data_IF_985824838388
#
_entry.id   IF_985824838388
#
_cell.length_a   1.000
_cell.length_b   1.000
_cell.length_c   1.000
_cell.angle_alpha   90.00
_cell.angle_beta   90.00
_cell.angle_gamma   90.00
#
_symmetry.space_group_name_H-M   'P 1'
#
loop_
_entity.id
_entity.type
_entity.pdbx_description
1 polymer ?
#
# COMPACT_ATOMS: atom_id res chain seq x y z
N UNK A 1 -8.81 -7.17 -20.22
CA UNK A 1 -7.09 -7.03 -20.37
C UNK A 1 -6.46 -6.00 -19.44
N UNK A 2 -5.01 -6.54 -19.03
CA UNK A 2 -4.48 -5.58 -18.11
C UNK A 2 -4.21 -4.27 -18.89
N UNK A 3 -4.65 -3.35 -17.90
CA UNK A 3 -4.55 -1.87 -18.83
C UNK A 3 -3.09 -1.65 -18.93
N UNK A 4 -3.22 -1.16 -20.31
CA UNK A 4 -2.29 -0.50 -21.34
C UNK A 4 -1.98 0.70 -21.39
N UNK A 5 -2.09 1.62 -20.02
CA UNK A 5 -1.64 3.20 -20.54
C UNK A 5 0.00 2.90 -20.11
N UNK A 6 0.23 4.40 -20.47
CA UNK A 6 1.29 5.34 -20.11
C UNK A 6 1.70 4.62 -18.42
N UNK A 7 2.77 4.87 -17.87
CA UNK A 7 2.63 4.71 -15.90
C UNK A 7 2.55 5.66 -15.68
N UNK A 8 2.08 6.41 -16.34
CA UNK A 8 1.94 7.59 -15.76
C UNK A 8 0.69 7.69 -15.22
N UNK A 9 -0.64 7.27 -16.38
CA UNK A 9 -1.63 7.20 -15.96
C UNK A 9 -2.42 5.95 -15.38
N UNK A 10 -1.19 4.74 -15.11
CA UNK A 10 -1.77 3.48 -14.18
C UNK A 10 -1.79 4.06 -12.79
N UNK A 11 -1.47 5.23 -12.24
CA UNK A 11 -1.75 5.93 -11.10
C UNK A 11 -3.24 5.79 -10.73
N UNK A 12 -3.93 6.26 -11.79
CA UNK A 12 -5.69 6.64 -11.85
C UNK A 12 -6.03 5.03 -12.19
N UNK A 13 -5.31 4.00 -12.86
CA UNK A 13 -5.66 2.87 -13.29
C UNK A 13 -6.02 2.19 -11.80
N UNK A 14 -5.21 2.17 -11.08
CA UNK A 14 -4.89 1.91 -10.00
C UNK A 14 -6.30 1.75 -8.94
N UNK A 15 -6.30 3.46 -9.21
CA UNK A 15 -7.93 4.35 -8.17
C UNK A 15 -8.55 3.51 -8.53
N UNK A 16 -8.49 2.95 -9.96
CA UNK A 16 -10.15 2.42 -10.74
C UNK A 16 -10.34 0.96 -10.32
N UNK A 17 -9.27 -0.14 -9.80
CA UNK A 17 -8.79 -1.06 -9.65
C UNK A 17 -9.74 -1.09 -8.29
N UNK A 18 -9.28 -0.18 -7.53
CA UNK A 18 -9.78 -0.22 -5.82
C UNK A 18 -11.21 -0.13 -6.01
N UNK A 19 -11.79 1.25 -6.94
CA UNK A 19 -13.66 1.19 -6.88
C UNK A 19 -14.15 -0.05 -7.25
N UNK A 20 -13.30 -0.46 -7.93
CA UNK A 20 -14.12 -1.92 -8.63
C UNK A 20 -13.97 -2.82 -7.62
N UNK A 21 -13.05 -3.08 -6.52
CA UNK A 21 -13.04 -3.97 -5.83
C UNK A 21 -11.96 -5.25 -6.37
N UNK A 22 -11.13 -4.89 -7.74
CA UNK A 22 -10.49 -5.60 -7.89
C UNK A 22 -9.26 -6.05 -8.11
N UNK A 23 -8.53 -4.25 -6.92
CA UNK A 23 -7.11 -4.05 -6.87
C UNK A 23 -6.14 -5.40 -6.08
N UNK A 24 -6.79 -6.26 -5.13
CA UNK A 24 -6.07 -7.71 -4.66
C UNK A 24 -5.95 -8.34 -5.83
N UNK A 25 -6.98 -8.53 -6.83
CA UNK A 25 -6.40 -9.32 -7.87
C UNK A 25 -5.34 -9.07 -8.86
N UNK A 26 -5.54 -8.00 -8.99
CA UNK A 26 -4.66 -7.32 -10.00
C UNK A 26 -3.52 -6.58 -10.02
N UNK A 27 -3.74 -6.04 -8.91
CA UNK A 27 -2.59 -4.68 -8.52
C UNK A 27 -0.88 -4.88 -8.88
N UNK A 28 -0.62 -6.24 -8.09
CA UNK A 28 0.76 -6.62 -7.90
C UNK A 28 1.17 -6.88 -9.16
N UNK A 29 0.47 -7.95 -10.10
CA UNK A 29 0.50 -7.92 -11.51
C UNK A 29 0.93 -6.55 -12.09
N UNK A 30 0.34 -5.71 -12.16
CA UNK A 30 0.00 -4.80 -12.53
C UNK A 30 1.92 -3.76 -12.00
N UNK A 31 2.09 -3.75 -10.94
CA UNK A 31 2.76 -3.68 -10.83
C UNK A 31 4.38 -4.03 -11.02
N UNK A 32 4.75 -4.99 -11.41
CA UNK A 32 5.94 -5.82 -11.37
C UNK A 32 6.43 -5.85 -13.41
N UNK A 33 5.03 -4.67 -13.76
CA UNK A 33 5.94 -4.33 -15.26
C UNK A 33 6.62 -3.34 -15.00
N UNK A 34 6.79 -2.56 -13.96
CA UNK A 34 8.06 -1.07 -13.78
C UNK A 34 9.57 -2.18 -13.61
N UNK A 35 10.20 -1.29 -14.54
CA UNK A 35 11.41 -2.05 -14.68
C UNK A 35 12.33 -1.00 -14.17
N UNK A 36 13.13 -1.00 -13.45
CA UNK A 36 14.81 -0.36 -12.90
C UNK A 36 15.83 -0.42 -14.58
N UNK A 37 15.56 0.70 -15.27
CA UNK A 37 16.92 0.73 -15.79
C UNK A 37 18.64 0.78 -15.05
N UNK A 38 19.13 -0.33 -15.34
CA UNK A 38 20.44 -0.54 -14.82
C UNK A 38 21.45 0.27 -14.78
N UNK A 39 21.64 1.45 -15.62
CA UNK A 39 22.76 2.35 -16.06
C UNK A 39 22.32 3.74 -15.02
N UNK A 40 21.03 3.90 -15.02
CA UNK A 40 20.25 5.25 -14.08
C UNK A 40 20.04 4.26 -12.44
N UNK A 41 19.81 3.42 -12.43
CA UNK A 41 18.83 2.79 -11.08
C UNK A 41 17.78 3.77 -10.74
N UNK A 42 16.84 4.26 -11.84
CA UNK A 42 15.89 5.04 -11.94
C UNK A 42 14.81 4.17 -13.23
N UNK A 43 13.21 4.65 -12.95
CA UNK A 43 12.41 4.24 -13.55
C UNK A 43 12.41 5.13 -15.03
N UNK A 44 12.17 4.72 -16.08
CA UNK A 44 11.79 5.67 -17.33
C UNK A 44 10.62 6.23 -17.49
N UNK A 45 10.60 7.55 -18.20
CA UNK A 45 9.52 8.11 -18.20
C UNK A 45 8.37 7.24 -19.39
N UNK A 46 8.75 6.87 -19.85
CA UNK A 46 7.66 5.62 -20.57
C UNK A 46 7.95 4.37 -20.09
N UNK A 47 7.18 3.34 -21.19
CA UNK A 47 7.25 2.43 -20.59
C UNK A 47 8.91 1.54 -20.82
N UNK A 48 9.30 1.73 -22.02
CA UNK A 48 10.59 1.18 -22.68
C UNK A 48 11.52 2.62 -23.72
N UNK A 49 11.07 4.08 -23.62
CA UNK A 49 11.52 5.45 -24.07
C UNK A 49 11.16 6.12 -22.87
N UNK A 50 11.74 7.60 -23.57
CA UNK A 50 11.75 9.13 -22.99
C UNK A 50 13.09 9.24 -21.78
N UNK A 51 12.74 10.00 -21.19
CA UNK A 51 13.98 10.35 -19.88
C UNK A 51 13.96 9.00 -19.28
N UNK A 52 15.18 8.51 -18.98
CA UNK A 52 15.78 7.54 -17.82
C UNK A 52 15.67 7.58 -16.15
N UNK A 53 15.01 8.36 -15.81
CA UNK A 53 14.84 9.06 -14.49
C UNK A 53 13.61 10.27 -14.71
N UNK A 54 12.49 9.76 -14.55
CA UNK A 54 11.34 10.36 -14.10
C UNK A 54 10.70 10.06 -12.80
N UNK A 55 10.39 11.41 -12.27
CA UNK A 55 9.48 10.95 -10.99
C UNK A 55 8.23 10.57 -11.05
N UNK A 56 7.30 10.76 -12.04
CA UNK A 56 6.32 10.00 -12.11
C UNK A 56 5.80 8.54 -12.18
N UNK A 57 6.84 7.91 -12.26
CA UNK A 57 6.83 6.56 -12.59
C UNK A 57 7.11 5.93 -11.12
N UNK A 58 7.25 7.08 -9.74
CA UNK A 58 6.64 6.41 -8.57
C UNK A 58 5.67 5.73 -8.08
N UNK A 59 4.55 5.37 -9.24
CA UNK A 59 3.37 4.87 -8.54
C UNK A 59 3.15 4.11 -7.57
N UNK A 60 4.42 2.80 -8.03
CA UNK A 60 4.57 1.58 -7.09
C UNK A 60 4.91 1.63 -5.79
N UNK A 61 5.31 3.25 -5.63
CA UNK A 61 6.08 3.45 -3.94
C UNK A 61 5.21 4.08 -3.12
N UNK A 62 4.27 5.01 -4.07
CA UNK A 62 2.89 5.34 -3.34
C UNK A 62 1.73 4.24 -3.41
N UNK A 63 1.51 3.23 -4.18
CA UNK A 63 0.50 1.91 -3.91
C UNK A 63 1.27 1.10 -3.16
N UNK A 64 2.60 0.74 -2.98
CA UNK A 64 3.26 0.02 -1.83
C UNK A 64 2.61 0.45 -0.36
N UNK A 65 2.85 2.19 0.01
CA UNK A 65 3.10 2.69 1.04
C UNK A 65 1.15 2.86 1.28
N UNK A 66 0.89 3.12 0.32
CA UNK A 66 -0.93 3.95 0.74
C UNK A 66 -1.66 2.50 0.61
N UNK A 67 -1.30 0.99 0.04
CA UNK A 67 -2.72 0.25 -0.35
C UNK A 67 -1.77 -1.11 0.56
N UNK A 68 -0.68 -1.38 -0.19
CA UNK A 68 -0.28 -2.83 0.40
C UNK A 68 -0.07 -2.69 1.39
N UNK A 69 0.72 -1.88 2.39
CA UNK A 69 0.60 -1.44 3.83
C UNK A 69 -0.22 -1.33 4.36
N UNK A 70 -1.28 -0.44 3.29
CA UNK A 70 -3.05 0.13 4.16
C UNK A 70 -2.92 1.61 4.39
N UNK A 71 -1.70 2.37 4.32
CA UNK A 71 -1.56 3.46 5.27
C UNK A 71 -2.14 4.75 4.54
N UNK A 72 -3.11 5.52 4.92
CA UNK A 72 -3.45 6.46 4.41
C UNK A 72 -4.31 7.45 5.12
N UNK A 73 -3.95 8.97 4.83
CA UNK A 73 -4.53 9.98 5.94
C UNK A 73 -6.20 9.79 6.18
N UNK A 74 -6.71 9.79 7.07
CA UNK A 74 -8.34 10.02 7.38
C UNK A 74 -8.54 11.49 7.60
N UNK A 75 -7.67 12.50 8.27
CA UNK A 75 -8.15 13.22 8.70
C UNK A 75 -6.39 14.16 8.76
N UNK A 76 -6.34 15.75 8.16
CA UNK A 76 -5.41 16.52 7.80
C UNK A 76 -4.56 16.05 8.66
N UNK A 77 -3.07 16.07 8.25
CA UNK A 77 -1.80 16.16 9.38
C UNK A 77 -1.85 15.25 9.95
N UNK A 78 -2.26 13.91 9.53
CA UNK A 78 -2.57 12.43 9.83
C UNK A 78 -3.10 12.04 11.43
N UNK A 79 -3.58 13.23 12.08
CA UNK A 79 -4.60 13.04 13.55
C UNK A 79 -5.52 11.98 13.25
N UNK A 80 -6.09 11.68 12.64
CA UNK A 80 -6.64 10.15 12.14
C UNK A 80 -5.59 9.12 10.88
N UNK A 81 -5.74 7.78 10.95
CA UNK A 81 -4.87 7.50 10.08
C UNK A 81 -5.48 6.25 9.62
N UNK A 82 -5.65 5.86 8.40
CA UNK A 82 -6.14 4.19 7.92
C UNK A 82 -5.67 3.59 7.72
N UNK A 83 -5.57 2.09 8.21
CA UNK A 83 -4.28 0.89 7.98
C UNK A 83 -5.90 0.39 7.26
N UNK A 84 -5.63 -0.18 6.22
CA UNK A 84 -6.20 -0.90 5.45
C UNK A 84 -5.27 -1.76 4.57
N UNK A 85 -4.70 -2.90 5.09
CA UNK A 85 -4.12 -4.05 3.90
C UNK A 85 -4.34 -3.90 2.88
N UNK A 86 -4.19 -4.12 1.54
CA UNK A 86 -3.92 -4.91 0.14
C UNK A 86 -3.24 -5.30 0.07
N UNK A 87 -3.77 -7.62 0.09
CA UNK A 87 -2.51 -8.22 0.56
C UNK A 87 -2.18 -8.20 -1.21
N UNK A 88 -3.08 -8.57 -2.10
CA UNK A 88 -2.94 -8.94 -2.97
C UNK A 88 -2.34 -10.59 -3.27
N UNK A 89 -1.24 -10.79 -4.30
CA UNK A 89 -0.98 -12.26 -4.10
C UNK A 89 0.27 -12.27 -3.51
N UNK A 90 0.49 -11.39 -2.08
CA UNK A 90 2.17 -11.29 -1.67
C UNK A 90 1.46 -12.17 -0.30
N UNK A 91 2.48 -12.66 0.44
CA UNK A 91 2.67 -13.49 2.05
C UNK A 91 2.54 -12.90 3.00
N UNK A 92 3.39 -11.39 2.89
CA UNK A 92 3.83 -10.26 3.90
C UNK A 92 4.24 -9.02 2.83
N UNK A 93 3.94 -8.03 4.27
CA UNK A 93 4.47 -6.97 3.73
C UNK A 93 4.81 -5.94 5.33
N UNK A 94 5.87 -5.68 5.33
CA UNK A 94 6.24 -4.48 6.03
C UNK A 94 7.12 -2.78 5.95
N UNK A 95 6.59 -2.21 6.57
CA UNK A 95 7.10 -0.47 6.77
C UNK A 95 6.98 0.11 6.92
N UNK A 96 7.28 1.08 6.84
CA UNK A 96 7.08 2.75 7.52
C UNK A 96 7.01 3.73 6.86
N UNK A 97 5.29 4.82 7.48
CA UNK A 97 5.15 5.47 6.55
C UNK A 97 5.75 6.86 7.29
N UNK A 98 6.17 7.72 6.90
CA UNK A 98 6.38 9.24 7.83
C UNK A 98 5.09 9.95 7.53
N UNK A 99 4.92 10.52 8.55
CA UNK A 99 4.14 11.56 8.66
C UNK A 99 4.43 12.48 9.55
N UNK A 100 3.99 14.18 9.45
CA UNK A 100 3.73 15.32 10.84
C UNK A 100 3.68 14.68 12.27
N UNK A 101 3.25 13.43 12.64
CA UNK A 101 3.16 13.21 13.88
C UNK A 101 4.22 12.26 14.35
N UNK A 102 5.02 11.85 13.78
CA UNK A 102 6.40 10.43 13.33
C UNK A 102 5.22 9.50 12.68
N UNK A 103 6.81 8.24 12.31
CA UNK A 103 5.65 7.37 11.21
C UNK A 103 5.26 6.09 12.12
N UNK A 104 3.93 5.81 11.40
CA UNK A 104 3.20 4.92 11.28
C UNK A 104 4.07 3.43 10.48
N UNK A 105 4.50 2.63 11.80
CA UNK A 105 5.29 1.40 11.04
C UNK A 105 3.81 0.29 11.10
N UNK A 106 4.09 -0.54 9.95
CA UNK A 106 3.05 -1.74 9.50
C UNK A 106 3.93 -3.21 9.39
N UNK A 107 3.91 -4.13 10.12
CA UNK A 107 4.12 -5.37 9.77
C UNK A 107 3.23 -6.29 9.76
N UNK A 108 2.43 -6.85 8.32
CA UNK A 108 1.93 -7.92 8.37
C UNK A 108 2.19 -9.00 7.72
N UNK A 109 1.41 -10.07 8.15
CA UNK A 109 1.63 -11.34 7.27
C UNK A 109 0.37 -12.49 7.48
N UNK A 110 0.55 -13.28 6.53
CA UNK A 110 -0.20 -14.51 6.33
C UNK A 110 0.26 -15.83 7.17
N UNK A 111 -0.47 -16.31 8.06
CA UNK A 111 0.35 -17.29 9.10
C UNK A 111 -0.36 -18.80 9.20
N UNK A 112 -0.61 -19.82 8.81
CA UNK A 112 -1.97 -20.49 9.56
C UNK A 112 -3.23 -20.16 9.46
N UNK A 113 -3.83 -19.77 8.00
CA UNK A 113 -5.45 -19.43 7.52
C UNK A 113 -5.63 -18.23 8.59
N UNK A 114 -4.53 -17.30 8.59
CA UNK A 114 -4.91 -16.34 9.77
C UNK A 114 -3.58 -14.80 9.19
N UNK A 115 -4.77 -14.01 9.22
CA UNK A 115 -3.86 -12.79 8.69
C UNK A 115 -3.73 -11.87 10.07
N UNK A 116 -2.46 -11.39 9.66
CA UNK A 116 -1.61 -11.05 11.51
C UNK A 116 -1.20 -9.63 11.04
N UNK A 117 -1.13 -8.60 11.56
CA UNK A 117 -0.36 -7.43 11.53
C UNK A 117 -0.68 -6.88 13.15
N UNK A 118 1.10 -6.19 12.66
CA UNK A 118 1.69 -5.02 13.82
C UNK A 118 1.54 -3.84 13.21
N UNK A 119 0.86 -3.24 14.17
CA UNK A 119 0.76 -1.61 13.71
C UNK A 119 1.35 -0.75 14.84
N UNK A 120 2.14 0.02 14.97
CA UNK A 120 2.78 1.24 15.66
C UNK A 120 2.10 2.59 14.96
N UNK A 121 1.30 3.23 16.23
CA UNK A 121 0.42 4.65 15.80
C UNK A 121 1.18 5.95 16.53
N UNK A 122 2.19 6.91 15.97
CA UNK A 122 2.59 7.63 16.57
C UNK A 122 1.56 8.20 17.83
N UNK A 123 2.14 8.99 18.49
CA UNK A 123 1.98 9.93 19.73
C UNK A 123 1.35 11.18 18.69
N UNK A 124 0.28 11.50 19.60
CA UNK A 124 -1.05 12.11 18.69
C UNK A 124 -1.42 12.04 17.70
N UNK A 125 -1.56 10.67 17.46
CA UNK A 125 -2.37 10.03 16.44
C UNK A 125 -3.41 9.25 16.60
N UNK A 126 -4.38 8.42 16.06
CA UNK A 126 -5.26 7.38 16.33
C UNK A 126 -5.50 6.87 15.14
N UNK A 127 -5.22 5.60 14.58
CA UNK A 127 -6.27 4.42 13.50
C UNK A 127 -7.39 3.78 13.23
N UNK A 128 -7.80 3.80 12.27
CA UNK A 128 -8.97 2.94 12.07
C UNK A 128 -8.44 1.84 10.91
N UNK A 129 -8.02 0.98 11.78
CA UNK A 129 -7.63 -0.84 11.19
C UNK A 129 -9.15 -1.33 10.89
N UNK A 130 -8.59 -1.47 9.62
CA UNK A 130 -9.33 -2.30 8.94
C UNK A 130 -8.77 -3.67 8.58
N UNK A 131 -9.16 -4.89 8.48
CA UNK A 131 -8.88 -5.83 8.40
C UNK A 131 -9.42 -6.70 6.80
N UNK A 132 -8.86 -7.56 6.45
CA UNK A 132 -9.44 -8.34 5.01
C UNK A 132 -10.81 -8.50 5.47
N UNK A 133 -11.05 -9.46 6.72
CA UNK A 133 -12.48 -10.18 6.83
C UNK A 133 -13.82 -9.16 7.32
N UNK A 134 -13.01 -7.69 6.91
CA UNK A 134 -13.99 -6.62 7.15
C UNK A 134 -14.24 -6.29 9.19
N UNK A 135 -13.52 -6.73 9.45
CA UNK A 135 -13.43 -6.18 10.86
C UNK A 135 -13.14 -4.55 10.77
N UNK A 136 -13.41 -4.22 12.08
CA UNK A 136 -12.89 -2.67 12.51
C UNK A 136 -12.31 -2.41 13.91
N UNK A 137 -11.23 -1.81 13.69
CA UNK A 137 -10.80 -1.16 15.16
C UNK A 137 -10.26 0.12 15.41
N UNK A 138 -11.07 0.96 16.25
CA UNK A 138 -9.78 2.25 16.73
C UNK A 138 -9.26 2.10 17.35
N UNK A 139 -7.61 2.72 17.19
CA UNK A 139 -7.06 2.15 18.32
C UNK A 139 -6.04 3.54 18.60
N UNK A 140 -5.71 4.05 19.75
CA UNK A 140 -4.79 5.25 19.97
C UNK A 140 -3.15 5.13 19.66
N UNK A 141 -2.45 6.28 19.66
CA UNK A 141 -1.12 5.98 19.83
C UNK A 141 -0.38 4.64 20.44
N UNK A 142 0.39 3.89 20.31
CA UNK A 142 1.30 2.53 20.89
C UNK A 142 1.53 1.96 19.70
N UNK A 143 1.74 0.78 20.37
CA UNK A 143 1.81 -0.93 19.12
C UNK A 143 0.73 -1.89 19.43
N UNK A 144 0.09 -1.97 18.79
CA UNK A 144 -0.80 -2.65 18.52
C UNK A 144 -0.77 -4.39 17.35
N UNK A 145 -1.05 -5.07 17.88
CA UNK A 145 -1.51 -6.40 17.03
C UNK A 145 -2.60 -6.76 17.18
N UNK A 146 -3.17 -7.34 15.49
CA UNK A 146 -4.84 -7.57 15.66
C UNK A 146 -4.19 -8.66 14.70
N UNK A 147 -5.61 -9.76 14.66
CA UNK A 147 -5.87 -10.41 13.73
C UNK A 147 -7.02 -11.12 12.99
N UNK A 148 -7.10 -11.88 12.18
CA UNK A 148 -8.34 -12.26 11.39
C UNK A 148 -8.04 -13.71 10.67
N UNK A 149 -9.31 -14.34 10.43
CA UNK A 149 -9.02 -15.55 9.59
C UNK A 149 -8.45 -14.89 7.96
N UNK A 150 -8.17 -15.77 7.51
CA UNK A 150 -7.85 -15.23 6.28
C UNK A 150 -8.24 -16.39 5.26
N UNK A 151 -9.23 -16.12 4.30
CA UNK A 151 -10.40 -17.76 3.58
C UNK A 151 -9.66 -18.15 2.67
N UNK A 152 -8.08 -18.01 2.31
CA UNK A 152 -7.23 -18.50 0.92
C UNK A 152 -7.71 -18.02 -0.10
#
# INVERSE_FOLDING_TARGET
GPANCQPYFMHFAFDALRETGLYNKWATQQMRRWKIVPETQTFPEMWDRGDLSHSWQCTPTYQLSSRVLGVSPLAPGFKQVRIEPAVCDLRWAKGSVPTPLGDVKVDWRLVNDQFVIEATVPKGATAKVILPDGSRKEVKSGKHRLTCAWPD
#
